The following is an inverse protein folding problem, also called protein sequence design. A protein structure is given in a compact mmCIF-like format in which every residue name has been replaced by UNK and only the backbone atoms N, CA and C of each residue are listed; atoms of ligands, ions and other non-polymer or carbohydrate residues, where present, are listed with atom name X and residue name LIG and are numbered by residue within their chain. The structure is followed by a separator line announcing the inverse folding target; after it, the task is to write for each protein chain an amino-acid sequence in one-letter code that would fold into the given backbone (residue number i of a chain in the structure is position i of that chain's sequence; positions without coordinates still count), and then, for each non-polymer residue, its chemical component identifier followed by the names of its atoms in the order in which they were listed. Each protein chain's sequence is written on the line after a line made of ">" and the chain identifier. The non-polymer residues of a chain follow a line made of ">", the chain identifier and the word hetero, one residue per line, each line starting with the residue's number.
data_IF_688229619587
#
_entry.id   IF_688229619587
#
_cell.length_a   1.000
_cell.length_b   1.000
_cell.length_c   1.000
_cell.angle_alpha   90.00
_cell.angle_beta   90.00
_cell.angle_gamma   90.00
#
_symmetry.space_group_name_H-M   'P 1'
#
loop_
_entity.id
_entity.type
_entity.pdbx_description
1 polymer ?
#
# COMPACT_ATOMS: atom_id res chain seq x y z
N UNK A 1 -4.17 20.65 7.66
CA UNK A 1 -4.77 19.93 8.81
C UNK A 1 -4.85 20.90 9.61
N UNK A 2 -6.07 20.46 10.45
CA UNK A 2 -6.59 20.71 11.70
C UNK A 2 -5.92 20.11 12.84
N UNK A 3 -6.08 21.17 14.25
CA UNK A 3 -5.47 20.83 15.22
C UNK A 3 -6.08 19.45 15.79
N UNK A 4 -7.31 19.22 15.60
CA UNK A 4 -8.17 18.21 16.35
C UNK A 4 -8.00 16.58 14.96
N UNK A 5 -7.69 16.90 13.90
CA UNK A 5 -7.15 15.89 12.78
C UNK A 5 -6.12 15.25 13.16
N UNK A 6 -4.78 16.11 13.82
CA UNK A 6 -3.86 15.79 14.14
C UNK A 6 -3.70 14.69 15.65
N UNK A 7 -4.11 15.16 16.48
CA UNK A 7 -5.00 14.78 17.60
C UNK A 7 -5.55 13.00 17.27
N UNK A 8 -6.27 13.04 16.87
CA UNK A 8 -7.05 11.86 16.30
C UNK A 8 -6.38 10.83 15.54
N UNK A 9 -5.59 11.32 14.70
CA UNK A 9 -4.39 10.74 13.69
C UNK A 9 -3.34 9.62 14.97
N UNK A 10 -3.02 10.41 16.07
CA UNK A 10 -2.27 9.97 16.45
C UNK A 10 -2.42 8.99 17.89
N UNK A 11 -3.87 9.43 18.36
CA UNK A 11 -4.42 8.14 19.06
C UNK A 11 -4.77 6.91 18.11
N UNK A 12 -5.43 7.29 17.24
CA UNK A 12 -5.64 5.80 15.86
C UNK A 12 -4.12 5.37 15.85
N UNK A 13 -3.14 5.61 15.54
CA UNK A 13 -2.33 4.90 15.66
C UNK A 13 -1.66 4.56 16.98
N UNK A 14 -2.05 4.59 17.88
CA UNK A 14 -1.73 4.55 19.45
C UNK A 14 -2.40 2.97 19.42
N UNK A 15 -3.56 3.14 19.52
CA UNK A 15 -4.84 1.91 19.35
C UNK A 15 -4.70 1.14 18.35
N UNK A 16 -3.88 1.46 17.06
CA UNK A 16 -3.34 0.09 16.11
C UNK A 16 -3.11 -0.65 16.60
N UNK A 17 -3.51 -2.05 16.06
CA UNK A 17 -2.75 -3.43 16.25
C UNK A 17 -1.11 -3.44 15.80
N UNK A 18 -0.55 -4.04 16.80
CA UNK A 18 1.02 -4.05 16.96
C UNK A 18 1.24 -4.73 15.44
N UNK A 19 0.72 -5.24 14.11
CA UNK A 19 1.20 -5.41 13.11
C UNK A 19 1.36 -4.11 12.18
N UNK A 20 0.33 -3.52 12.45
CA UNK A 20 -0.08 -2.25 11.66
C UNK A 20 1.40 -1.08 11.88
N UNK A 21 1.49 -1.15 13.70
CA UNK A 21 2.15 -0.05 13.98
C UNK A 21 4.03 -0.01 13.40
N UNK A 22 4.12 -1.88 13.72
CA UNK A 22 5.60 -2.21 13.26
C UNK A 22 5.81 -2.25 11.53
N UNK A 23 4.59 -1.95 10.57
CA UNK A 23 4.97 -2.01 9.87
C UNK A 23 5.86 -0.96 8.80
N UNK A 24 6.66 -1.54 8.23
CA UNK A 24 7.61 -0.69 7.65
C UNK A 24 7.31 0.61 6.70
N UNK A 25 8.19 1.65 7.01
CA UNK A 25 7.84 2.96 6.34
C UNK A 25 8.73 3.47 4.66
N UNK A 26 9.81 2.69 4.95
CA UNK A 26 10.82 2.82 3.68
C UNK A 26 11.07 1.40 3.71
N UNK A 27 11.63 1.08 2.19
CA UNK A 27 12.08 -0.36 1.96
C UNK A 27 13.56 -0.83 2.45
N UNK A 28 13.90 0.32 2.91
CA UNK A 28 15.01 -0.04 3.44
C UNK A 28 15.01 -0.87 5.15
N UNK A 29 14.16 -0.43 5.65
CA UNK A 29 13.24 -1.25 6.72
C UNK A 29 12.71 -2.57 6.52
N UNK A 30 12.37 -2.50 5.05
CA UNK A 30 11.85 -3.90 4.95
C UNK A 30 12.74 -5.31 5.08
N UNK A 31 12.03 -6.36 6.00
CA UNK A 31 13.20 -7.30 6.31
C UNK A 31 12.75 -8.51 5.15
N UNK A 32 13.54 -8.57 4.57
CA UNK A 32 13.35 -10.28 3.46
C UNK A 32 13.33 -10.01 2.45
N UNK A 33 13.37 -10.75 1.02
CA UNK A 33 12.60 -10.29 0.09
C UNK A 33 13.99 -9.50 -0.66
N UNK A 34 15.23 -9.58 -0.39
CA UNK A 34 16.00 -8.58 -0.98
C UNK A 34 16.58 -8.90 -2.39
N UNK A 35 16.25 -10.16 -2.80
CA UNK A 35 16.06 -10.54 -4.44
C UNK A 35 15.14 -9.69 -5.05
N UNK A 36 13.78 -9.43 -4.99
CA UNK A 36 13.08 -8.96 -5.30
C UNK A 36 12.80 -7.58 -5.23
N UNK A 37 12.88 -6.79 -3.45
CA UNK A 37 13.03 -6.00 -3.45
C UNK A 37 14.25 -4.63 -3.11
N UNK A 38 15.12 -5.73 -3.20
CA UNK A 38 16.74 -4.87 -2.68
C UNK A 38 16.69 -4.12 -3.20
N UNK A 39 18.31 -2.86 -3.12
CA UNK A 39 18.29 -1.97 -4.30
C UNK A 39 18.77 -2.56 -5.50
N UNK A 40 18.60 -1.53 -6.71
CA UNK A 40 18.81 -2.16 -8.08
C UNK A 40 18.25 -3.08 -8.53
N UNK A 41 17.58 -3.71 -7.46
CA UNK A 41 16.11 -4.70 -8.60
C UNK A 41 15.54 -4.40 -9.40
N UNK A 42 15.05 -4.85 -10.25
CA UNK A 42 14.16 -4.91 -11.47
C UNK A 42 12.53 -3.60 -10.48
N UNK A 43 11.97 -4.62 -9.74
CA UNK A 43 10.41 -4.33 -9.51
C UNK A 43 11.05 -3.11 -8.44
N UNK A 44 11.89 -2.95 -7.66
CA UNK A 44 12.49 -1.71 -7.01
C UNK A 44 12.88 -0.39 -7.63
N UNK A 45 13.51 -0.57 -8.65
CA UNK A 45 13.44 0.44 -9.49
C UNK A 45 12.39 0.96 -10.54
N UNK A 46 11.82 -0.04 -10.91
CA UNK A 46 10.26 0.30 -10.97
C UNK A 46 8.95 0.94 -10.43
N UNK A 47 9.23 0.68 -9.00
CA UNK A 47 8.49 1.47 -7.56
C UNK A 47 9.27 2.95 -7.67
N UNK A 48 10.83 2.69 -7.51
CA UNK A 48 11.35 4.50 -7.58
C UNK A 48 10.95 5.79 -8.54
N UNK A 49 10.86 4.87 -9.91
CA UNK A 49 10.76 5.19 -10.82
C UNK A 49 9.13 5.95 -11.38
N UNK A 50 8.51 5.21 -9.99
CA UNK A 50 6.91 5.00 -10.33
C UNK A 50 6.35 4.58 -11.64
N UNK A 51 7.23 3.55 -12.22
CA UNK A 51 6.80 2.74 -13.71
C UNK A 51 6.29 1.31 -13.00
N UNK A 52 5.30 1.89 -12.19
CA UNK A 52 4.56 0.65 -11.53
C UNK A 52 3.05 -0.70 -12.97
N UNK A 53 3.23 -1.10 -12.84
CA UNK A 53 2.26 -2.52 -13.94
C UNK A 53 1.85 -2.75 -12.66
N UNK A 54 0.11 -3.37 -13.80
CA UNK A 54 -0.44 -4.75 -12.62
C UNK A 54 0.44 -6.04 -11.98
N UNK A 55 0.27 -6.26 -10.85
CA UNK A 55 0.69 -6.96 -9.67
C UNK A 55 0.39 -8.07 -9.11
N UNK A 56 0.54 -9.33 -9.09
CA UNK A 56 0.35 -9.82 -8.21
C UNK A 56 1.55 -10.67 -7.16
N UNK A 57 1.17 -10.34 -5.78
CA UNK A 57 2.17 -10.54 -4.83
C UNK A 57 1.71 -11.80 -4.29
N UNK A 58 2.11 -13.23 -4.53
CA UNK A 58 1.90 -14.71 -3.99
C UNK A 58 2.75 -15.14 -2.85
N UNK A 59 2.27 -15.84 -1.84
CA UNK A 59 3.74 -16.48 -0.75
C UNK A 59 2.56 -16.82 0.57
N UNK A 60 2.99 -17.22 1.42
CA UNK A 60 2.74 -17.97 2.41
C UNK A 60 2.27 -16.36 3.60
N UNK A 61 0.92 -16.82 4.51
CA UNK A 61 0.59 -15.60 5.39
C UNK A 61 1.96 -15.44 6.02
N UNK A 62 1.92 -13.48 6.52
CA UNK A 62 3.25 -13.59 7.22
C UNK A 62 4.43 -12.58 6.44
N UNK A 63 4.40 -12.84 5.10
CA UNK A 63 5.65 -13.00 4.02
C UNK A 63 6.01 -11.16 3.61
N UNK A 64 4.89 -10.58 4.43
CA UNK A 64 4.79 -9.12 3.78
C UNK A 64 4.21 -8.27 2.78
N UNK A 65 3.45 -9.36 2.17
CA UNK A 65 2.78 -8.97 0.92
C UNK A 65 1.78 -7.76 1.03
N UNK A 66 1.18 -7.68 1.96
CA UNK A 66 0.22 -6.58 2.37
C UNK A 66 0.98 -5.39 2.65
N UNK A 67 2.03 -5.73 3.38
CA UNK A 67 2.97 -4.30 3.82
C UNK A 67 3.92 -3.62 2.27
N UNK A 68 4.01 -4.58 1.58
CA UNK A 68 4.72 -4.23 -0.01
C UNK A 68 3.84 -3.45 -0.53
N UNK A 69 2.87 -3.81 -0.65
CA UNK A 69 1.67 -3.12 -0.81
C UNK A 69 1.63 -1.89 -0.62
N UNK A 70 1.68 -1.64 0.68
CA UNK A 70 1.55 -0.35 1.35
C UNK A 70 2.72 0.47 1.15
N UNK A 71 3.79 0.36 1.26
CA UNK A 71 5.33 0.73 0.71
C UNK A 71 5.12 1.30 -0.28
N UNK A 72 4.94 0.32 -1.28
CA UNK A 72 4.56 0.74 -2.87
C UNK A 72 3.45 2.02 -3.23
N UNK A 73 2.74 1.81 -2.49
CA UNK A 73 1.30 3.04 -2.29
C UNK A 73 2.16 4.16 -1.73
N UNK A 74 2.99 4.43 -0.75
CA UNK A 74 3.61 5.66 -0.56
C UNK A 74 4.63 6.21 -1.40
N UNK A 75 5.83 5.46 -2.42
CA UNK A 75 6.43 5.74 -3.39
C UNK A 75 5.89 6.57 -4.58
N UNK A 76 4.64 5.87 -5.16
CA UNK A 76 3.77 5.73 -6.09
C UNK A 76 3.36 7.36 -5.90
N UNK A 77 3.02 8.30 -6.75
CA UNK A 77 2.26 9.31 -7.14
C UNK A 77 0.88 8.92 -7.03
N UNK A 78 0.71 7.73 -7.42
CA UNK A 78 -0.99 7.22 -7.88
C UNK A 78 -1.80 7.29 -6.48
N UNK A 79 -3.06 7.21 -7.04
CA UNK A 79 -3.93 6.64 -6.07
C UNK A 79 -3.92 5.67 -5.20
N UNK A 80 -4.30 5.36 -3.85
CA UNK A 80 -4.48 4.10 -3.54
C UNK A 80 -5.72 3.55 -2.69
N UNK A 81 -6.07 2.67 -2.97
CA UNK A 81 -7.55 1.86 -2.08
C UNK A 81 -6.99 0.51 -2.10
N UNK A 82 -7.15 0.53 -0.78
CA UNK A 82 -7.55 -1.15 0.12
C UNK A 82 -8.47 -1.47 -0.01
N UNK A 83 -8.70 -2.66 -1.03
CA UNK A 83 -10.25 -4.00 -1.25
C UNK A 83 -9.76 -5.17 -0.44
N UNK A 84 -10.82 -5.13 0.53
CA UNK A 84 -10.76 -6.81 0.93
C UNK A 84 -11.71 -7.66 0.17
N UNK A 85 -11.42 -8.65 -0.30
CA UNK A 85 -11.62 -9.36 -1.29
C UNK A 85 -12.72 -10.39 -0.49
N UNK A 86 -12.86 -10.97 0.59
CA UNK A 86 -13.59 -11.40 1.81
C UNK A 86 -15.05 -10.60 2.03
N UNK A 87 -14.34 -9.46 2.30
CA UNK A 87 -15.94 -8.73 2.76
C UNK A 87 -16.64 -7.46 1.93
N UNK A 88 -15.64 -7.37 0.29
CA UNK A 88 -16.28 -6.29 -0.48
C UNK A 88 -16.84 -6.95 -1.12
N UNK A 89 -18.53 -7.07 -1.88
CA UNK A 89 -19.44 -7.38 -2.67
C UNK A 89 -18.65 -6.40 -4.46
N UNK A 90 -19.55 -7.09 -5.26
CA UNK A 90 -20.07 -6.12 -6.41
C UNK A 90 -20.08 -5.11 -6.71
N UNK A 91 -21.05 -4.70 -5.72
CA UNK A 91 -21.29 -3.24 -6.07
C UNK A 91 -20.33 -2.10 -5.62
N UNK A 92 -19.85 -2.41 -4.86
CA UNK A 92 -18.66 -1.25 -3.94
C UNK A 92 -17.26 -1.77 -5.08
N UNK A 93 -17.18 -2.92 -5.73
CA UNK A 93 -16.04 -3.08 -6.65
C UNK A 93 -16.60 -2.01 -7.95
N UNK A 94 -17.66 -2.40 -8.04
CA UNK A 94 -17.80 -1.32 -9.56
C UNK A 94 -17.50 0.14 -9.17
N UNK A 95 -18.20 0.46 -7.96
CA UNK A 95 -17.95 2.32 -7.62
C UNK A 95 -16.52 2.55 -7.38
N UNK A 96 -15.54 1.97 -6.79
CA UNK A 96 -14.91 1.91 -6.59
C UNK A 96 -13.24 2.00 -8.41
N UNK A 97 -13.81 1.27 -9.30
CA UNK A 97 -14.00 1.15 -10.47
C UNK A 97 -13.82 2.33 -11.71
N UNK A 98 -15.42 3.11 -11.48
CA UNK A 98 -15.68 4.33 -11.76
C UNK A 98 -14.84 5.41 -11.54
N UNK A 99 -14.80 5.46 -10.40
CA UNK A 99 -14.24 6.38 -9.21
C UNK A 99 -12.62 6.52 -9.96
N UNK A 100 -11.80 5.46 -9.98
CA UNK A 100 -11.00 5.15 -10.67
C UNK A 100 -10.69 5.70 -12.10
N UNK A 101 -11.53 5.55 -12.89
CA UNK A 101 -11.79 5.55 -14.35
C UNK A 101 -11.92 7.56 -14.83
N UNK A 102 -12.83 8.27 -13.50
CA UNK A 102 -12.93 9.55 -13.45
C UNK A 102 -11.88 9.93 -12.94
N UNK A 103 -11.10 9.68 -12.24
CA UNK A 103 -9.49 10.40 -11.67
C UNK A 103 -8.69 10.03 -12.64
N UNK A 104 -8.70 8.95 -13.97
CA UNK A 104 -7.68 8.74 -14.61
C UNK A 104 -8.19 9.58 -16.10
N UNK A 105 -9.29 10.16 -16.26
CA UNK A 105 -9.64 11.40 -17.14
C UNK A 105 -8.94 12.36 -16.86
N UNK A 106 -8.83 13.00 -15.91
CA UNK A 106 -8.28 14.28 -14.97
C UNK A 106 -6.66 14.65 -15.45
#
# INVERSE_FOLDING_TARGET
>A
MDLFSAASASQRKREAPLATRMRPERFEDFVGQQEIVGPQRLLRRAIEADRLTSMIFYGPPGTGKTTLAFLIAKYTKAHFETVNAVSTGVAELRRLISEAKERSLL
#
